data_IF_639246032083
#
_entry.id   IF_639246032083
#
_cell.length_a   1.000
_cell.length_b   1.000
_cell.length_c   1.000
_cell.angle_alpha   90.00
_cell.angle_beta   90.00
_cell.angle_gamma   90.00
#
_symmetry.space_group_name_H-M   'P 1'
#
loop_
_entity.id
_entity.type
_entity.pdbx_description
1 polymer ?
#
# COMPACT_ATOMS: atom_id res chain seq x y z
N UNK A 1 -3.84 2.30 -7.98
CA UNK A 1 -3.44 3.30 -7.20
C UNK A 1 -2.03 3.29 -6.58
N UNK A 2 -1.30 3.81 -6.25
CA UNK A 2 -0.28 4.09 -5.49
C UNK A 2 -0.32 4.46 -4.18
N UNK A 3 0.17 3.59 -3.18
CA UNK A 3 0.04 4.19 -1.62
C UNK A 3 1.64 3.48 -1.16
N UNK A 4 2.13 4.69 -0.20
CA UNK A 4 3.47 4.62 -0.13
C UNK A 4 3.27 5.11 1.42
N UNK A 5 4.63 4.40 2.60
CA UNK A 5 5.00 5.23 3.58
C UNK A 5 5.81 6.94 2.89
N UNK A 6 5.34 7.57 4.82
CA UNK A 6 5.83 9.08 4.59
C UNK A 6 7.30 8.71 4.96
N UNK A 7 7.54 7.88 5.48
CA UNK A 7 9.47 7.76 5.45
C UNK A 7 9.85 6.83 4.58
N UNK A 8 10.83 7.39 4.33
CA UNK A 8 11.11 6.16 3.10
C UNK A 8 12.05 5.47 3.09
N UNK A 9 12.17 3.86 2.74
CA UNK A 9 12.56 2.63 3.42
C UNK A 9 13.11 2.03 2.34
N UNK A 10 14.18 1.20 2.12
CA UNK A 10 14.53 0.35 1.12
C UNK A 10 13.68 -0.78 0.96
N UNK A 11 13.23 -1.95 2.00
CA UNK A 11 12.72 -3.05 1.77
C UNK A 11 11.39 -2.79 2.82
N UNK A 12 10.35 -3.41 2.66
CA UNK A 12 9.14 -3.43 3.29
C UNK A 12 9.56 -4.19 4.88
N UNK A 13 10.38 -4.92 4.73
CA UNK A 13 10.59 -5.33 6.67
C UNK A 13 11.46 -4.01 7.03
N UNK A 14 11.48 -2.92 6.95
CA UNK A 14 12.15 -2.13 7.05
C UNK A 14 11.47 -1.13 7.79
N UNK A 15 10.21 -0.80 7.04
CA UNK A 15 8.78 -0.38 8.16
C UNK A 15 8.50 -1.03 9.35
N UNK A 16 8.62 -0.12 10.33
CA UNK A 16 8.32 0.36 11.64
C UNK A 16 6.23 -0.47 12.12
N UNK A 17 6.35 -1.30 12.43
CA UNK A 17 4.49 -1.61 13.28
C UNK A 17 3.70 -1.22 12.85
N UNK A 18 3.80 0.20 13.47
CA UNK A 18 2.72 1.21 13.40
C UNK A 18 2.61 1.64 11.80
N UNK A 19 3.92 1.97 11.03
CA UNK A 19 4.04 2.57 9.42
C UNK A 19 3.11 1.16 8.64
N UNK A 20 3.61 -0.21 9.56
CA UNK A 20 2.80 -1.20 8.13
C UNK A 20 1.37 -0.43 8.65
N UNK A 21 0.77 -0.90 9.73
CA UNK A 21 -0.89 -0.47 10.62
C UNK A 21 -1.06 0.98 9.11
N UNK A 22 -0.53 2.04 9.76
CA UNK A 22 -1.32 3.27 8.77
C UNK A 22 -0.99 2.86 7.30
N UNK A 23 0.22 2.35 6.88
CA UNK A 23 -0.42 2.03 5.38
C UNK A 23 -1.16 1.38 4.95
N UNK A 24 -1.75 -0.15 5.45
CA UNK A 24 -2.73 -0.54 5.05
C UNK A 24 -4.50 0.12 5.63
N UNK A 25 -4.22 0.85 6.76
CA UNK A 25 -5.61 1.72 6.96
C UNK A 25 -5.56 2.76 5.85
N UNK A 26 -4.88 3.83 5.42
CA UNK A 26 -5.08 4.26 4.18
C UNK A 26 -5.55 3.45 2.50
N UNK A 27 -4.90 2.27 2.70
CA UNK A 27 -5.44 1.17 1.25
C UNK A 27 -6.37 1.06 1.42
N UNK A 28 -7.12 0.74 3.06
CA UNK A 28 -8.72 0.58 3.00
C UNK A 28 -9.31 1.65 2.61
N UNK A 29 -9.43 3.10 3.24
CA UNK A 29 -9.87 4.21 2.65
C UNK A 29 -10.07 4.54 1.24
N UNK A 30 -8.75 4.14 0.80
CA UNK A 30 -8.55 4.89 -0.57
C UNK A 30 -9.27 3.33 -1.91
N UNK A 31 -9.17 2.18 -1.06
CA UNK A 31 -10.02 1.03 -1.67
C UNK A 31 -11.21 1.31 -1.81
N UNK A 32 -11.85 1.15 -0.57
CA UNK A 32 -13.51 1.82 -0.67
C UNK A 32 -13.57 3.20 -1.48
N UNK A 33 -13.00 4.03 -1.75
CA UNK A 33 -13.58 5.34 -2.69
C UNK A 33 -12.74 4.41 -4.09
N UNK A 34 -11.63 4.23 -4.45
CA UNK A 34 -11.55 3.27 -5.65
C UNK A 34 -13.03 2.47 -6.34
N UNK A 35 -13.28 1.62 -5.19
CA UNK A 35 -14.71 0.21 -5.59
C UNK A 35 -16.14 0.98 -5.92
N UNK A 36 -16.04 2.58 -5.23
CA UNK A 36 -17.52 3.21 -5.25
C UNK A 36 -17.05 4.14 -6.81
N UNK A 37 -15.88 4.96 -6.80
CA UNK A 37 -15.86 5.34 -8.05
C UNK A 37 -16.14 4.65 -9.31
N UNK A 38 -15.37 3.15 -9.09
CA UNK A 38 -15.26 2.09 -10.36
C UNK A 38 -16.69 1.52 -10.69
N UNK A 39 -17.02 1.21 -9.58
CA UNK A 39 -18.66 0.13 -9.44
C UNK A 39 -17.98 -1.11 -8.79
N UNK A 40 -16.88 -1.23 -8.57
CA UNK A 40 -16.40 -2.03 -8.59
C UNK A 40 -16.67 -2.92 -7.06
N UNK A 41 -16.02 -4.38 -7.31
CA UNK A 41 -17.12 -5.50 -6.16
C UNK A 41 -15.83 -6.27 -5.49
N UNK A 42 -14.63 -6.04 -6.67
CA UNK A 42 -12.96 -6.48 -5.66
C UNK A 42 -12.21 -5.76 -5.57
N UNK A 43 -10.94 -5.86 -5.21
CA UNK A 43 -9.93 -4.85 -5.11
C UNK A 43 -8.55 -5.60 -5.24
N UNK A 44 -7.72 -6.41 -6.08
CA UNK A 44 -6.77 -6.51 -5.82
C UNK A 44 -5.18 -5.30 -5.19
N UNK A 45 -5.05 -6.36 -3.85
CA UNK A 45 -3.87 -5.45 -3.61
C UNK A 45 -2.38 -5.95 -3.84
N UNK A 46 -1.26 -5.08 -4.22
CA UNK A 46 -0.14 -5.95 -4.57
C UNK A 46 1.08 -4.98 -4.08
N UNK A 47 2.09 -5.54 -3.65
CA UNK A 47 3.10 -4.73 -2.72
C UNK A 47 4.73 -5.16 -3.73
N UNK A 48 4.72 -3.97 -4.39
CA UNK A 48 5.67 -3.59 -5.28
C UNK A 48 7.02 -3.77 -4.48
N UNK A 49 8.14 -4.73 -4.40
CA UNK A 49 9.34 -4.99 -4.10
C UNK A 49 10.21 -4.67 -5.08
N UNK A 50 11.04 -4.01 -4.94
CA UNK A 50 12.65 -3.51 -5.59
C UNK A 50 13.36 -4.90 -5.34
N UNK A 51 13.74 -5.52 -6.87
CA UNK A 51 15.15 -6.23 -6.58
C UNK A 51 16.39 -5.17 -7.02
N UNK A 52 17.04 -5.31 -6.08
CA UNK A 52 18.65 -4.84 -5.93
C UNK A 52 19.74 -5.82 -6.04
N UNK A 53 19.36 -6.30 -7.69
CA UNK A 53 20.88 -7.08 -7.74
C UNK A 53 21.75 -6.77 -9.03
N UNK A 54 22.65 -5.66 -8.73
CA UNK A 54 23.80 -5.68 -8.92
C UNK A 54 25.05 -5.57 -8.13
#
# INVERSE_FOLDING_TARGET
>A
VLICPLRPVERFRDLLPEEVADLFRATQLVGNVVEQHFGGTSLTISVQVRFSGL
#
